data_IF_247211659184
#
_entry.id   IF_247211659184
#
_cell.length_a   1.000
_cell.length_b   1.000
_cell.length_c   1.000
_cell.angle_alpha   90.00
_cell.angle_beta   90.00
_cell.angle_gamma   90.00
#
_symmetry.space_group_name_H-M   'P 1'
#
loop_
_entity.id
_entity.type
_entity.pdbx_description
1 polymer ?
#
# COMPACT_ATOMS: atom_id res chain seq x y z
N UNK A 1 -14.61 -24.14 -0.39
CA UNK A 1 -14.73 -24.12 1.54
C UNK A 1 -13.58 -22.85 2.16
N UNK A 2 -14.49 -22.16 1.25
CA UNK A 2 -14.30 -20.68 2.67
C UNK A 2 -14.02 -20.94 3.68
N UNK A 3 -15.06 -21.10 4.37
CA UNK A 3 -15.93 -21.10 5.69
C UNK A 3 -15.36 -22.19 6.55
N UNK A 4 -14.88 -23.06 6.41
CA UNK A 4 -13.89 -23.71 6.87
C UNK A 4 -12.17 -23.20 7.15
N UNK A 5 -11.61 -22.32 6.72
CA UNK A 5 -10.91 -21.80 7.04
C UNK A 5 -10.58 -20.22 8.13
N UNK A 6 -11.80 -19.66 7.64
CA UNK A 6 -12.50 -18.66 8.88
C UNK A 6 -12.16 -19.16 10.16
N UNK A 7 -13.18 -20.32 10.44
CA UNK A 7 -13.36 -21.18 11.85
C UNK A 7 -11.69 -21.41 12.20
N UNK A 8 -11.28 -21.95 11.68
CA UNK A 8 -9.12 -22.31 12.25
C UNK A 8 -9.06 -20.71 12.27
N UNK A 9 -9.01 -19.87 11.89
CA UNK A 9 -8.76 -18.52 11.91
C UNK A 9 -8.70 -18.15 13.38
N UNK A 10 -10.28 -17.92 13.55
CA UNK A 10 -10.63 -17.69 15.06
C UNK A 10 -10.27 -18.71 16.09
N UNK A 11 -10.34 -19.93 15.75
CA UNK A 11 -9.84 -21.09 16.53
C UNK A 11 -8.09 -20.30 17.12
N UNK A 12 -7.56 -20.74 15.57
CA UNK A 12 -6.25 -19.91 16.07
C UNK A 12 -5.54 -19.04 16.90
N UNK A 13 -6.91 -17.82 16.64
CA UNK A 13 -6.64 -16.90 17.36
C UNK A 13 -6.95 -17.06 18.99
N UNK A 14 -8.30 -17.15 19.32
CA UNK A 14 -8.57 -17.90 20.67
C UNK A 14 -7.48 -18.68 20.91
N UNK A 15 -7.11 -19.48 20.65
CA UNK A 15 -5.97 -20.46 21.41
C UNK A 15 -4.75 -19.46 21.70
N UNK A 16 -4.44 -18.36 20.31
CA UNK A 16 -3.03 -18.18 20.78
C UNK A 16 -2.97 -16.69 21.42
N UNK A 17 -4.37 -16.39 22.12
CA UNK A 17 -4.68 -15.06 23.05
C UNK A 17 -4.88 -15.52 24.70
N UNK A 18 -5.06 -17.07 24.42
CA UNK A 18 -4.95 -17.42 25.93
C UNK A 18 -3.49 -18.34 26.58
N UNK A 19 -2.64 -17.95 25.28
CA UNK A 19 -1.35 -18.27 25.86
C UNK A 19 -0.58 -17.34 26.38
N UNK A 20 -0.25 -17.48 27.65
CA UNK A 20 0.22 -16.13 28.47
C UNK A 20 1.58 -15.31 27.84
N UNK A 21 2.05 -16.10 27.22
CA UNK A 21 3.09 -15.70 26.50
C UNK A 21 2.98 -15.10 25.29
N UNK A 22 1.46 -14.62 25.14
CA UNK A 22 1.15 -12.98 24.50
C UNK A 22 1.30 -11.70 24.68
N UNK A 23 0.67 -12.22 26.28
CA UNK A 23 0.44 -10.92 26.84
C UNK A 23 1.39 -9.87 27.67
N UNK A 24 2.50 -10.55 27.44
CA UNK A 24 3.78 -9.95 27.56
C UNK A 24 4.43 -9.16 26.39
N UNK A 25 4.41 -9.66 25.04
CA UNK A 25 5.39 -9.38 24.44
C UNK A 25 4.73 -8.11 23.25
N UNK A 26 5.53 -7.00 23.51
CA UNK A 26 5.18 -5.91 22.36
C UNK A 26 5.04 -5.82 21.19
N UNK A 27 5.90 -7.12 20.05
CA UNK A 27 5.75 -7.68 19.14
C UNK A 27 5.14 -8.55 18.60
N UNK A 28 5.03 -8.72 17.00
CA UNK A 28 4.38 -9.81 16.51
C UNK A 28 4.46 -11.26 16.51
N UNK A 29 3.93 -11.99 16.72
CA UNK A 29 4.03 -13.59 16.49
C UNK A 29 4.09 -14.06 15.34
N UNK A 30 5.64 -14.39 15.04
CA UNK A 30 6.00 -14.97 13.70
C UNK A 30 5.76 -16.06 13.54
N UNK A 31 5.28 -16.66 12.59
CA UNK A 31 4.81 -18.16 11.88
C UNK A 31 5.80 -18.52 10.78
N UNK A 32 6.89 -19.09 11.39
CA UNK A 32 7.57 -19.73 10.39
C UNK A 32 7.62 -21.33 9.91
N UNK A 33 8.03 -21.48 8.46
CA UNK A 33 7.82 -22.90 8.31
C UNK A 33 9.03 -23.86 8.84
N UNK A 34 9.62 -25.22 8.37
CA UNK A 34 10.81 -25.80 8.31
C UNK A 34 11.68 -25.63 8.31
N UNK A 35 11.85 -24.48 7.58
CA UNK A 35 13.28 -23.93 6.34
C UNK A 35 13.53 -22.54 6.93
N UNK A 36 12.70 -22.22 8.10
CA UNK A 36 12.78 -20.74 8.89
C UNK A 36 11.67 -19.46 7.84
N UNK A 37 11.17 -20.15 7.11
CA UNK A 37 10.32 -18.62 6.36
C UNK A 37 9.37 -18.55 6.92
N UNK A 38 8.80 -17.00 7.09
CA UNK A 38 7.88 -16.32 7.92
C UNK A 38 6.84 -17.20 6.67
N UNK A 39 5.99 -17.71 7.36
CA UNK A 39 4.31 -18.06 6.04
C UNK A 39 3.25 -17.26 7.04
N UNK A 40 3.50 -16.81 8.26
CA UNK A 40 2.31 -16.08 8.97
C UNK A 40 2.80 -15.36 10.05
N UNK A 41 2.47 -14.01 10.30
CA UNK A 41 2.29 -13.16 11.12
C UNK A 41 0.41 -12.93 12.05
N UNK A 42 0.66 -12.87 14.00
CA UNK A 42 -0.20 -12.28 14.04
C UNK A 42 0.51 -10.78 15.01
N UNK A 43 -0.49 -10.21 14.60
CA UNK A 43 0.11 -8.74 15.30
C UNK A 43 -1.25 -8.35 16.61
N UNK A 44 -1.39 -7.90 17.78
CA UNK A 44 -2.17 -7.75 18.32
C UNK A 44 -2.03 -6.58 18.72
N UNK A 45 -3.17 -5.33 19.17
CA UNK A 45 -3.00 -3.45 19.52
C UNK A 45 -3.56 -4.43 20.45
N UNK A 46 -3.05 -3.87 21.63
CA UNK A 46 -3.29 -4.32 23.06
C UNK A 46 -4.39 -2.76 23.43
N UNK A 47 -5.23 -3.27 24.49
CA UNK A 47 -6.05 -2.69 25.29
C UNK A 47 -5.94 -2.82 26.88
N UNK A 48 -6.26 -2.17 27.67
CA UNK A 48 -6.41 -1.91 29.13
C UNK A 48 -6.60 -3.62 29.35
N UNK A 49 -7.24 -3.88 29.20
CA UNK A 49 -8.99 -5.28 29.19
C UNK A 49 -8.30 -6.40 28.67
N UNK A 50 -8.10 -6.09 27.33
CA UNK A 50 -7.27 -7.11 26.49
C UNK A 50 -7.14 -6.88 24.83
N UNK A 51 -7.14 -7.51 23.85
CA UNK A 51 -6.62 -7.13 23.03
C UNK A 51 -7.48 -6.34 22.27
N UNK A 52 -7.59 -5.24 21.66
CA UNK A 52 -8.27 -4.36 20.82
C UNK A 52 -8.68 -4.88 19.55
N UNK A 53 -7.53 -5.26 18.63
CA UNK A 53 -7.69 -5.06 17.25
C UNK A 53 -6.35 -6.55 17.15
N UNK A 54 -6.50 -7.54 16.25
CA UNK A 54 -6.28 -8.43 15.49
C UNK A 54 -5.48 -8.36 14.23
N UNK A 55 -4.51 -8.89 13.81
CA UNK A 55 -4.21 -8.55 12.13
C UNK A 55 -3.51 -10.07 12.17
N UNK A 56 -4.00 -10.66 11.28
CA UNK A 56 -3.53 -12.07 10.68
C UNK A 56 -2.80 -11.69 8.81
N UNK A 57 -1.47 -11.43 9.20
CA UNK A 57 -0.82 -11.50 7.95
C UNK A 57 -0.25 -13.36 7.17
N UNK A 58 -0.72 -13.45 5.85
CA UNK A 58 -0.12 -14.50 5.57
C UNK A 58 1.20 -13.62 4.27
N UNK A 59 1.97 -15.10 4.25
CA UNK A 59 3.15 -14.62 2.98
C UNK A 59 2.55 -16.37 2.37
N UNK A 60 2.35 -16.23 0.98
CA UNK A 60 1.96 -17.18 0.38
C UNK A 60 3.29 -17.40 -0.92
N UNK A 61 4.42 -17.95 0.23
CA UNK A 61 5.52 -17.82 -0.51
C UNK A 61 6.27 -16.39 -1.24
N UNK A 62 5.54 -15.26 -1.22
CA UNK A 62 6.42 -14.36 -1.59
C UNK A 62 7.24 -13.31 -0.27
N UNK A 63 8.17 -12.18 -0.78
CA UNK A 63 8.67 -11.32 0.48
C UNK A 63 8.07 -10.49 1.49
N UNK A 64 6.70 -10.33 1.10
CA UNK A 64 5.63 -9.96 1.91
C UNK A 64 4.23 -10.39 1.80
N UNK A 65 2.99 -9.91 2.79
CA UNK A 65 2.56 -10.42 3.44
C UNK A 65 1.23 -10.37 1.73
N UNK A 66 0.29 -11.24 1.49
CA UNK A 66 0.12 -11.53 0.40
C UNK A 66 -1.53 -11.45 0.99
N UNK A 67 -1.91 -12.23 2.11
CA UNK A 67 -3.30 -12.28 2.48
C UNK A 67 -3.54 -11.00 3.54
N UNK A 68 -4.49 -10.14 4.37
CA UNK A 68 -4.19 -9.83 5.49
C UNK A 68 -5.76 -9.78 6.17
N UNK A 69 -6.01 -10.06 7.07
CA UNK A 69 -7.13 -10.26 7.86
C UNK A 69 -7.33 -9.69 9.35
N UNK A 70 -8.10 -8.60 9.40
CA UNK A 70 -8.22 -7.75 10.60
C UNK A 70 -9.97 -8.28 11.32
N UNK A 71 -9.56 -7.91 12.69
CA UNK A 71 -10.77 -8.65 13.62
C UNK A 71 -10.82 -7.59 14.66
N UNK A 72 -11.64 -7.74 15.84
CA UNK A 72 -11.91 -7.41 17.07
C UNK A 72 -12.78 -8.31 17.98
N UNK A 73 -12.88 -8.21 19.09
CA UNK A 73 -13.06 -9.13 20.19
C UNK A 73 -14.55 -9.34 19.67
N UNK A 74 -15.10 -11.05 20.02
CA UNK A 74 -14.11 -12.16 20.10
C UNK A 74 -13.77 -12.49 19.25
N UNK A 75 -13.76 -11.78 17.73
CA UNK A 75 -13.14 -12.73 16.58
C UNK A 75 -14.07 -11.97 15.12
N UNK A 76 -14.62 -11.00 15.44
CA UNK A 76 -15.50 -10.59 14.81
C UNK A 76 -14.20 -9.52 13.37
N UNK A 77 -14.63 -10.75 12.24
CA UNK A 77 -13.69 -9.71 11.10
C UNK A 77 -14.16 -8.22 10.78
N UNK A 78 -13.34 -7.56 10.77
CA UNK A 78 -14.18 -6.29 9.96
C UNK A 78 -13.32 -6.14 9.00
N UNK A 79 -12.38 -6.36 8.82
CA UNK A 79 -11.58 -6.41 7.25
C UNK A 79 -10.53 -7.51 6.71
N UNK A 80 -10.59 -7.85 5.64
CA UNK A 80 -9.40 -8.38 4.45
C UNK A 80 -9.55 -7.75 3.51
N UNK A 81 -8.03 -7.97 3.12
CA UNK A 81 -7.51 -7.65 2.16
C UNK A 81 -6.44 -9.07 1.69
N UNK A 82 -6.28 -9.00 0.04
CA UNK A 82 -5.67 -9.96 -0.70
C UNK A 82 -4.91 -8.96 -1.63
N UNK A 83 -3.65 -9.45 -2.40
CA UNK A 83 -3.18 -9.11 -3.08
C UNK A 83 -3.12 -10.38 -4.40
N UNK A 84 -3.63 -9.43 -5.54
CA UNK A 84 -3.63 -10.61 -6.88
C UNK A 84 -3.12 -9.66 -7.83
N UNK A 85 -3.34 -10.16 -8.95
CA UNK A 85 -3.00 -9.76 -10.50
C UNK A 85 -4.25 -9.78 -11.35
N UNK A 86 -4.14 -9.57 -12.32
CA UNK A 86 -5.31 -8.59 -13.37
C UNK A 86 -4.87 -10.56 -14.16
N UNK A 87 -5.67 -10.26 -15.15
CA UNK A 87 -5.27 -11.12 -16.42
C UNK A 87 -4.19 -10.38 -17.30
N UNK A 88 -3.99 -9.33 -17.13
CA UNK A 88 -3.01 -9.04 -17.89
C UNK A 88 -2.04 -8.32 -17.09
N UNK A 89 -1.76 -9.16 -15.82
CA UNK A 89 -0.50 -9.04 -15.01
C UNK A 89 -0.30 -7.71 -14.12
N UNK A 90 -1.10 -6.80 -13.90
CA UNK A 90 -1.52 -5.79 -13.11
C UNK A 90 -1.50 -6.07 -11.95
N UNK A 91 -0.73 -5.48 -10.83
CA UNK A 91 -0.87 -6.02 -8.98
C UNK A 91 -2.13 -4.91 -8.91
N UNK A 92 -2.92 -5.83 -7.91
CA UNK A 92 -4.36 -5.06 -7.34
C UNK A 92 -4.54 -5.52 -5.83
N UNK A 93 -5.23 -4.49 -5.56
CA UNK A 93 -5.61 -5.58 -3.98
C UNK A 93 -6.87 -5.42 -4.20
N UNK A 94 -7.19 -6.49 -3.43
CA UNK A 94 -8.63 -7.12 -3.61
C UNK A 94 -9.80 -6.57 -1.87
N UNK A 95 -10.14 -5.85 -1.72
CA UNK A 95 -10.69 -5.21 -0.45
C UNK A 95 -12.10 -6.48 0.13
N UNK A 96 -12.05 -6.90 0.86
CA UNK A 96 -13.09 -7.78 1.59
C UNK A 96 -13.83 -6.95 2.62
N UNK A 97 -15.47 -7.67 2.28
CA UNK A 97 -16.26 -6.83 3.29
C UNK A 97 -16.33 -7.90 4.77
N UNK A 98 -16.88 -7.28 5.83
CA UNK A 98 -16.77 -8.40 7.03
C UNK A 98 -17.51 -9.70 6.45
N UNK A 99 -18.67 -9.76 5.29
CA UNK A 99 -19.11 -11.29 5.34
C UNK A 99 -18.09 -11.80 4.20
N UNK A 100 -16.71 -11.37 3.70
CA UNK A 100 -15.88 -11.64 3.17
C UNK A 100 -15.91 -11.52 1.42
N UNK A 101 -16.89 -10.53 1.03
CA UNK A 101 -17.72 -10.40 -0.14
C UNK A 101 -16.74 -9.29 -0.69
N UNK A 102 -16.22 -9.46 -1.88
CA UNK A 102 -15.25 -8.45 -2.26
C UNK A 102 -16.12 -6.70 -2.40
N UNK A 103 -15.71 -5.76 -1.91
CA UNK A 103 -16.03 -4.55 -1.95
C UNK A 103 -15.43 -4.04 -2.52
N UNK A 104 -14.14 -3.72 -2.83
CA UNK A 104 -13.28 -2.93 -4.20
C UNK A 104 -12.28 -3.92 -4.69
N UNK A 105 -11.84 -3.22 -5.56
CA UNK A 105 -10.57 -3.77 -6.22
C UNK A 105 -9.91 -2.69 -6.52
N UNK A 106 -8.91 -2.27 -6.20
CA UNK A 106 -7.49 -1.21 -6.17
C UNK A 106 -6.13 -1.60 -6.98
N UNK A 107 -5.72 -0.94 -8.15
CA UNK A 107 -4.73 -0.96 -8.83
C UNK A 107 -3.64 -0.55 -7.89
N UNK A 108 -2.84 -0.97 -7.99
CA UNK A 108 -1.13 -0.86 -7.46
C UNK A 108 -0.34 0.39 -8.13
N UNK A 109 -0.32 0.25 -9.07
CA UNK A 109 0.03 1.44 -9.86
C UNK A 109 -1.03 1.70 -10.91
N UNK A 110 -1.70 2.37 -11.10
CA UNK A 110 -2.93 2.54 -11.87
C UNK A 110 -2.11 3.87 -13.04
N UNK A 111 -2.75 3.60 -14.12
CA UNK A 111 -2.05 4.04 -14.91
C UNK A 111 -2.53 5.96 -14.66
N UNK A 112 -2.14 6.99 -15.55
CA UNK A 112 -2.02 8.45 -15.54
C UNK A 112 -2.97 8.55 -16.01
N UNK A 113 -4.58 8.91 -16.00
CA UNK A 113 -5.55 9.23 -16.27
C UNK A 113 -6.43 10.82 -15.85
N UNK A 114 -6.61 12.05 -16.84
CA UNK A 114 -7.47 12.96 -16.17
C UNK A 114 -8.66 12.71 -16.38
N UNK A 115 -8.91 13.16 -15.06
CA UNK A 115 -10.40 12.61 -14.56
C UNK A 115 -11.18 13.53 -15.15
N UNK A 116 -12.05 13.99 -15.92
CA UNK A 116 -12.53 14.87 -16.58
C UNK A 116 -12.61 15.94 -16.65
N UNK A 117 -10.77 16.55 -16.90
CA UNK A 117 -10.81 17.53 -16.66
C UNK A 117 -10.63 18.22 -18.61
N UNK A 118 -10.62 19.09 -19.61
CA UNK A 118 -10.06 19.69 -20.09
C UNK A 118 -8.81 18.72 -20.36
N UNK A 119 -8.23 18.54 -21.45
CA UNK A 119 -6.79 18.52 -21.35
C UNK A 119 -5.37 19.33 -21.38
N UNK A 120 -4.54 19.67 -20.23
CA UNK A 120 -3.63 20.82 -19.86
C UNK A 120 -2.92 20.73 -21.44
N UNK A 121 -2.81 21.74 -21.65
CA UNK A 121 -1.96 22.45 -22.31
C UNK A 121 -0.76 21.65 -22.00
N UNK A 122 0.46 20.87 -22.75
CA UNK A 122 1.86 20.74 -22.50
C UNK A 122 2.31 21.84 -21.87
N UNK A 123 3.37 21.48 -20.57
CA UNK A 123 3.79 22.51 -19.68
C UNK A 123 5.12 22.00 -19.66
N UNK A 124 6.08 22.93 -19.53
CA UNK A 124 7.20 22.38 -18.70
C UNK A 124 7.72 22.27 -17.30
N UNK A 125 7.99 21.57 -16.58
CA UNK A 125 8.56 21.50 -15.35
C UNK A 125 9.38 22.02 -14.64
N UNK A 126 8.75 23.05 -13.72
CA UNK A 126 9.66 23.88 -13.07
C UNK A 126 10.18 23.55 -11.85
N UNK A 127 9.89 22.33 -11.55
CA UNK A 127 10.11 21.57 -9.92
C UNK A 127 10.19 20.17 -10.28
N UNK A 128 10.84 19.40 -10.01
CA UNK A 128 10.47 17.87 -10.00
C UNK A 128 10.70 17.77 -8.14
N UNK A 129 9.70 16.72 -8.44
CA UNK A 129 9.65 16.22 -6.74
C UNK A 129 10.47 14.65 -6.71
N UNK A 130 11.06 14.41 -6.62
CA UNK A 130 12.05 13.22 -6.02
C UNK A 130 11.23 12.77 -4.61
N UNK A 131 10.55 11.51 -4.55
CA UNK A 131 9.80 11.16 -3.39
C UNK A 131 9.02 9.59 -3.91
N UNK A 132 8.41 9.10 -2.99
CA UNK A 132 7.85 7.96 -3.19
C UNK A 132 6.93 7.73 -4.54
N UNK A 133 6.57 8.96 -5.04
CA UNK A 133 6.03 9.23 -6.13
C UNK A 133 4.55 9.88 -5.80
N UNK A 134 3.00 10.18 -6.65
CA UNK A 134 1.92 10.84 -6.10
C UNK A 134 1.48 10.18 -7.05
N UNK A 135 -0.12 10.39 -6.06
CA UNK A 135 -1.28 9.73 -6.50
C UNK A 135 -1.96 10.91 -7.03
N UNK A 136 -1.43 11.01 -8.16
CA UNK A 136 -1.80 11.74 -9.63
C UNK A 136 -3.44 11.71 -9.78
N UNK A 137 -4.15 10.80 -9.55
CA UNK A 137 -5.47 10.50 -9.56
C UNK A 137 -6.18 11.94 -9.05
N UNK A 138 -5.51 12.21 -7.60
CA UNK A 138 -6.43 13.40 -7.25
C UNK A 138 -6.79 14.50 -8.35
N UNK A 139 -7.52 15.13 -8.01
CA UNK A 139 -7.77 16.09 -8.55
C UNK A 139 -7.09 17.59 -8.24
N UNK A 140 -6.45 17.86 -7.00
CA UNK A 140 -5.84 18.82 -6.65
C UNK A 140 -4.46 18.27 -6.84
N UNK A 141 -3.79 17.64 -7.25
CA UNK A 141 -2.28 17.06 -7.48
C UNK A 141 -2.17 17.21 -9.22
N UNK A 142 -3.44 16.96 -9.86
CA UNK A 142 -3.72 17.04 -11.18
C UNK A 142 -2.94 18.17 -12.10
N UNK A 143 -3.73 19.43 -11.40
CA UNK A 143 -3.73 21.20 -11.63
C UNK A 143 -1.71 21.15 -11.44
N UNK A 144 -1.31 20.65 -10.82
CA UNK A 144 0.21 21.03 -10.96
C UNK A 144 0.83 20.18 -11.47
N UNK A 145 1.19 19.46 -12.13
CA UNK A 145 1.58 18.27 -12.23
C UNK A 145 2.28 18.77 -14.23
N UNK A 146 3.04 18.41 -14.77
CA UNK A 146 3.95 18.61 -16.05
C UNK A 146 3.64 17.95 -16.78
N UNK A 147 3.17 18.26 -17.99
CA UNK A 147 2.40 17.12 -18.81
C UNK A 147 3.24 17.26 -20.76
N UNK A 148 4.13 16.24 -20.85
CA UNK A 148 4.00 16.71 -22.46
C UNK A 148 3.53 16.64 -23.48
N UNK A 149 3.82 16.73 -24.42
CA UNK A 149 2.93 17.43 -25.76
C UNK A 149 1.69 16.18 -26.14
N UNK A 150 2.11 14.96 -25.61
CA UNK A 150 1.26 13.36 -25.76
C UNK A 150 0.75 13.43 -24.67
N UNK A 151 0.35 14.19 -23.81
CA UNK A 151 -0.77 14.48 -22.57
C UNK A 151 -0.27 13.66 -21.47
N UNK A 152 1.08 13.15 -21.37
CA UNK A 152 1.46 12.37 -20.36
C UNK A 152 2.16 12.94 -19.42
N UNK A 153 2.17 12.64 -17.99
CA UNK A 153 3.08 13.01 -16.84
C UNK A 153 4.54 13.17 -17.44
N UNK A 154 4.95 14.37 -17.36
CA UNK A 154 6.47 14.16 -17.25
C UNK A 154 6.98 13.86 -15.61
N UNK A 155 7.46 12.29 -15.93
CA UNK A 155 8.16 11.92 -15.13
C UNK A 155 8.54 10.29 -15.06
N UNK A 156 9.33 10.01 -14.20
CA UNK A 156 9.59 8.53 -14.32
C UNK A 156 9.66 7.61 -13.06
N UNK A 157 8.73 6.12 -13.01
CA UNK A 157 9.35 5.34 -11.66
C UNK A 157 10.18 4.59 -11.91
N UNK A 158 11.67 4.67 -11.02
CA UNK A 158 12.47 3.99 -10.79
C UNK A 158 12.69 2.54 -9.68
N UNK A 159 11.46 3.25 -9.12
CA UNK A 159 11.39 1.46 -8.26
C UNK A 159 10.89 0.22 -8.99
N UNK A 160 10.05 0.45 -10.16
CA UNK A 160 8.72 0.00 -10.75
C UNK A 160 9.76 0.16 -12.31
N UNK A 161 9.84 0.55 -12.64
CA UNK A 161 10.98 1.19 -13.78
C UNK A 161 9.99 1.06 -15.07
N UNK A 162 8.91 2.35 -15.02
CA UNK A 162 8.37 2.85 -15.74
C UNK A 162 7.32 4.43 -15.78
N UNK A 163 6.40 4.63 -16.56
CA UNK A 163 6.21 5.85 -16.64
C UNK A 163 4.96 6.54 -15.69
N UNK A 164 5.06 5.34 -14.65
CA UNK A 164 3.81 4.90 -13.45
C UNK A 164 4.06 5.79 -11.95
N UNK A 165 4.74 6.76 -11.72
CA UNK A 165 5.10 7.25 -10.31
C UNK A 165 4.51 7.05 -9.57
N UNK A 166 3.66 6.81 -9.32
CA UNK A 166 2.63 6.59 -8.40
C UNK A 166 2.89 6.03 -6.88
N UNK A 167 2.24 7.22 -6.41
CA UNK A 167 2.65 6.71 -4.70
C UNK A 167 2.35 5.76 -3.95
N UNK A 168 2.91 4.58 -3.66
CA UNK A 168 2.89 3.66 -3.10
C UNK A 168 4.07 2.85 -2.52
N UNK A 169 4.09 3.11 -1.08
CA UNK A 169 5.57 2.54 -0.22
C UNK A 169 4.86 1.50 0.65
N UNK A 170 4.43 -0.33 0.33
CA UNK A 170 4.33 -0.84 0.58
C UNK A 170 5.66 -1.61 2.08
N UNK A 171 6.73 -0.65 2.22
CA UNK A 171 7.74 -1.26 2.93
C UNK A 171 7.26 -1.53 4.38
N UNK A 172 6.24 -0.74 5.12
CA UNK A 172 5.71 -0.58 6.16
C UNK A 172 4.68 -1.42 6.61
N UNK A 173 3.58 -1.59 5.54
CA UNK A 173 2.15 -2.52 5.39
C UNK A 173 1.86 -2.39 3.81
N UNK A 174 2.06 -3.35 3.34
CA UNK A 174 1.47 -3.77 1.32
C UNK A 174 0.38 -3.49 1.23
N UNK A 175 -0.69 -3.50 2.18
CA UNK A 175 -2.41 -3.62 2.13
C UNK A 175 -2.35 -2.07 2.76
N UNK A 176 -1.54 -1.18 3.28
CA UNK A 176 -1.69 0.17 3.92
C UNK A 176 -0.75 0.75 3.19
N UNK A 177 -0.55 1.15 2.14
CA UNK A 177 0.91 1.86 2.05
C UNK A 177 1.16 3.11 2.15
N UNK A 178 2.22 3.60 2.67
CA UNK A 178 2.55 5.16 3.17
C UNK A 178 2.30 6.02 1.29
N UNK A 179 1.88 6.74 1.72
CA UNK A 179 1.43 8.06 0.98
C UNK A 179 2.44 9.13 1.15
N UNK A 180 3.92 8.87 1.16
CA UNK A 180 4.35 10.35 1.97
C UNK A 180 5.10 11.10 0.72
N UNK A 181 5.09 11.06 -0.75
CA UNK A 181 5.47 11.87 -1.73
C UNK A 181 4.14 12.98 -1.92
N UNK A 182 2.91 11.96 -1.89
CA UNK A 182 1.57 12.92 -2.16
C UNK A 182 1.14 13.75 -0.86
N UNK A 183 1.75 13.28 0.43
CA UNK A 183 1.52 14.70 1.45
C UNK A 183 2.20 15.49 1.41
N UNK A 184 3.70 14.98 0.63
CA UNK A 184 5.03 16.51 0.81
C UNK A 184 4.40 17.50 -0.45
N UNK A 185 3.39 16.36 -1.48
CA UNK A 185 3.51 17.38 -2.55
C UNK A 185 2.02 18.04 -2.18
N UNK A 186 1.19 17.98 -1.63
CA UNK A 186 -0.05 18.47 -1.19
C UNK A 186 0.41 19.57 -0.63
N UNK A 187 1.26 19.54 0.68
CA UNK A 187 1.54 21.02 1.76
C UNK A 187 2.33 21.58 0.24
N UNK A 188 3.46 21.10 -0.47
CA UNK A 188 3.96 21.94 -1.24
C UNK A 188 2.53 22.33 -2.62
N UNK A 189 1.65 22.26 -3.16
CA UNK A 189 1.15 22.32 -3.74
C UNK A 189 0.32 24.12 -3.43
N UNK A 190 0.51 23.84 -2.17
CA UNK A 190 -0.43 24.98 -1.31
C UNK A 190 0.34 26.51 -1.81
N UNK A 191 1.59 26.38 -2.11
CA UNK A 191 2.78 27.44 -2.23
C UNK A 191 2.91 27.58 -3.52
N UNK A 192 2.78 26.60 -4.53
CA UNK A 192 3.71 26.63 -5.43
C UNK A 192 2.53 27.55 -7.05
N UNK A 193 1.16 28.00 -6.48
CA UNK A 193 0.55 28.71 -7.97
C UNK A 193 0.22 27.91 -8.76
N UNK A 194 0.97 28.31 -9.99
CA UNK A 194 0.91 28.24 -11.19
C UNK A 194 1.88 27.32 -11.80
N UNK A 195 2.80 27.10 -10.75
CA UNK A 195 4.59 26.13 -11.27
C UNK A 195 3.41 24.71 -11.31
N UNK A 196 4.30 24.21 -12.28
CA UNK A 196 4.32 22.69 -12.61
C UNK A 196 5.63 21.42 -12.09
N UNK A 197 4.96 20.16 -12.07
CA UNK A 197 6.13 19.51 -11.58
C UNK A 197 5.87 18.21 -12.19
N UNK A 198 7.30 17.52 -12.20
CA UNK A 198 7.51 16.47 -12.70
C UNK A 198 7.65 15.39 -11.79
N UNK A 199 7.43 14.45 -11.75
CA UNK A 199 7.40 13.50 -10.69
C UNK A 199 8.49 12.00 -11.48
N UNK A 200 8.85 11.79 -9.81
CA UNK A 200 10.02 11.06 -9.75
C UNK A 200 9.98 9.98 -8.82
N UNK A 201 9.84 9.02 -9.00
CA UNK A 201 9.39 7.23 -7.66
C UNK A 201 10.80 7.11 -7.75
N UNK A 202 11.22 7.36 -6.81
CA UNK A 202 12.62 6.57 -5.87
C UNK A 202 11.97 5.91 -4.87
N UNK A 203 13.18 4.28 -4.56
CA UNK A 203 12.33 3.68 -3.37
C UNK A 203 13.38 4.39 -2.55
N UNK A 204 12.80 4.75 -1.02
CA UNK A 204 13.14 5.46 -0.14
C UNK A 204 14.77 4.71 0.62
N UNK A 205 14.95 3.59 0.33
CA UNK A 205 16.55 2.59 0.47
C UNK A 205 17.47 2.90 -0.55
N UNK A 206 17.10 3.40 -1.88
CA UNK A 206 18.36 3.44 -2.57
C UNK A 206 18.35 4.74 -2.41
N UNK A 207 17.86 5.94 -1.80
CA UNK A 207 18.18 7.45 -2.27
C UNK A 207 20.00 7.66 -1.91
N UNK A 208 20.21 6.65 -1.60
CA UNK A 208 21.72 6.86 -1.39
C UNK A 208 22.68 6.87 -2.89
N UNK A 209 22.35 6.48 -3.79
CA UNK A 209 22.55 6.01 -4.82
C UNK A 209 21.60 6.82 -6.08
N UNK A 210 21.39 8.23 -5.18
CA UNK A 210 21.06 9.07 -6.70
C UNK A 210 22.62 9.83 -7.07
N UNK A 211 23.71 9.71 -6.48
CA UNK A 211 25.19 9.64 -7.02
C UNK A 211 25.69 9.08 -8.44
N UNK A 212 24.68 7.46 -8.21
CA UNK A 212 25.13 6.43 -9.52
C UNK A 212 24.01 7.39 -10.49
N UNK A 213 23.45 8.12 -10.45
CA UNK A 213 22.51 8.95 -11.88
C UNK A 213 22.99 9.83 -12.45
N UNK A 214 24.19 10.21 -12.04
CA UNK A 214 24.68 11.65 -12.32
C UNK A 214 26.43 11.47 -13.00
#
# INVERSE_FOLDING_TARGET
>A
NRTNNLDKVCAFISDSINDASITEGNGPHIISDKSGKTVAELNFKPSIINWKLVSLSFWEGQDFPTTQVRAVPPCKIISARQFGRTADGDEIIISYGTDLKVRSTEPQNPPFMMAGQPMQAPSEPLLALVDTGVNYNLPMVQKHLALGQDGQLIGYDFWDNDNRPFDKDPRKNAFFPLHHGTTVFSALSQELGDLKAAIYRFPAHNMCRFNDLI
#
